data_IF_406515684219
#
_entry.id   IF_406515684219
#
_cell.length_a   1.000
_cell.length_b   1.000
_cell.length_c   1.000
_cell.angle_alpha   90.00
_cell.angle_beta   90.00
_cell.angle_gamma   90.00
#
_symmetry.space_group_name_H-M   'P 1'
#
loop_
_entity.id
_entity.type
_entity.pdbx_description
1 polymer ?
#
# COMPACT_ATOMS: atom_id res chain seq x y z
N UNK A 1 23.54 14.90 -17.06
CA UNK A 1 22.14 15.84 -17.46
C UNK A 1 21.85 16.38 -16.90
N UNK A 2 22.47 17.49 -16.18
CA UNK A 2 21.58 18.75 -15.58
C UNK A 2 20.88 18.36 -14.62
N UNK A 3 20.28 16.76 -13.51
CA UNK A 3 20.05 17.31 -12.25
C UNK A 3 20.43 17.10 -11.22
N UNK A 4 19.92 17.62 -10.31
CA UNK A 4 20.64 17.99 -9.02
C UNK A 4 20.30 17.44 -7.97
N UNK A 5 20.71 16.60 -7.03
CA UNK A 5 20.45 15.51 -6.07
C UNK A 5 20.62 15.93 -4.47
N UNK A 6 19.79 15.55 -4.22
CA UNK A 6 19.94 16.16 -2.37
C UNK A 6 19.18 14.62 -1.99
N UNK A 7 20.15 14.82 -0.73
CA UNK A 7 19.29 13.86 0.28
C UNK A 7 18.28 14.27 1.31
N UNK A 8 17.35 13.37 1.52
CA UNK A 8 16.31 14.05 2.36
C UNK A 8 15.77 13.26 3.58
N UNK A 9 15.35 13.72 4.54
CA UNK A 9 15.01 12.93 5.66
C UNK A 9 13.62 12.77 5.38
N UNK A 10 12.92 11.71 6.02
CA UNK A 10 11.34 11.86 5.83
C UNK A 10 11.35 10.94 7.00
N UNK A 11 10.96 12.04 7.84
CA UNK A 11 10.57 10.91 9.89
C UNK A 11 9.07 10.83 9.22
N UNK A 12 8.99 9.62 10.54
CA UNK A 12 7.98 9.10 10.31
C UNK A 12 7.93 7.75 9.37
N UNK A 13 8.52 7.54 8.68
CA UNK A 13 8.20 6.54 7.90
C UNK A 13 8.26 5.41 8.15
N UNK A 14 9.12 4.99 9.56
CA UNK A 14 8.83 3.68 10.13
C UNK A 14 7.63 3.29 10.11
N UNK A 15 6.77 4.16 10.80
CA UNK A 15 5.41 4.17 11.11
C UNK A 15 4.29 3.86 10.29
N UNK A 16 5.32 3.54 8.70
CA UNK A 16 3.76 3.33 7.49
C UNK A 16 3.24 1.99 7.62
N UNK A 17 4.33 0.77 7.82
CA UNK A 17 4.02 -0.21 7.54
C UNK A 17 2.93 -0.43 8.93
N UNK A 18 3.14 -0.45 10.14
CA UNK A 18 2.16 -0.80 11.13
C UNK A 18 0.81 -0.16 10.81
N UNK A 19 1.03 1.38 10.41
CA UNK A 19 -0.34 2.33 10.14
C UNK A 19 -1.26 1.91 8.82
N UNK A 20 -1.24 1.24 8.04
CA UNK A 20 -1.13 0.55 6.53
C UNK A 20 -1.67 -0.66 7.27
N UNK A 21 -1.41 -1.44 7.68
CA UNK A 21 -1.82 -2.57 8.29
C UNK A 21 -3.10 -2.54 9.41
N UNK A 22 -3.46 -1.29 10.01
CA UNK A 22 -4.56 -1.14 10.46
C UNK A 22 -5.28 -0.35 9.75
N UNK A 23 -5.26 0.78 9.12
CA UNK A 23 -5.86 1.51 8.44
C UNK A 23 -6.65 0.80 6.75
N UNK A 24 -6.13 -0.24 6.11
CA UNK A 24 -6.14 -0.95 5.14
C UNK A 24 -7.19 -1.77 5.54
N UNK A 25 -6.84 -2.89 6.64
CA UNK A 25 -8.21 -3.71 6.98
C UNK A 25 -9.39 -3.37 7.23
N UNK A 26 -9.75 -2.03 7.83
CA UNK A 26 -10.19 -0.97 8.88
C UNK A 26 -11.42 -0.71 7.49
N UNK A 27 -10.49 0.43 6.39
CA UNK A 27 -11.86 0.41 5.30
C UNK A 27 -12.18 -0.99 4.49
N UNK A 28 -11.48 -1.77 4.27
CA UNK A 28 -11.98 -3.38 3.82
C UNK A 28 -12.25 -3.44 4.82
N UNK A 29 -13.03 -4.02 5.80
CA UNK A 29 -14.12 -3.94 6.26
C UNK A 29 -14.98 -3.37 6.11
N UNK A 30 -15.09 -1.89 6.50
CA UNK A 30 -16.61 -1.03 6.11
C UNK A 30 -16.85 -0.95 4.57
N UNK A 31 -15.62 -1.16 3.46
CA UNK A 31 -16.09 -1.12 2.79
C UNK A 31 -16.59 -2.52 1.87
N UNK A 32 -16.21 -3.27 2.09
CA UNK A 32 -16.87 -4.84 1.82
C UNK A 32 -17.89 -5.53 2.41
N UNK A 33 -18.31 -4.90 3.32
CA UNK A 33 -19.43 -4.80 4.07
C UNK A 33 -20.78 -4.95 3.31
N UNK A 34 -20.84 -4.28 2.32
CA UNK A 34 -21.89 -4.50 0.97
C UNK A 34 -22.21 -5.44 0.11
N UNK A 35 -20.98 -6.11 0.12
CA UNK A 35 -21.13 -7.34 -0.73
C UNK A 35 -22.16 -8.78 0.33
N UNK A 36 -23.04 -8.28 0.00
CA UNK A 36 -23.81 -9.30 0.95
C UNK A 36 -24.91 -10.81 0.15
N UNK A 37 -24.51 -10.49 -1.60
CA UNK A 37 -25.00 -11.24 -2.39
C UNK A 37 -26.65 -10.59 -3.01
N UNK A 38 -27.08 -9.84 -2.59
CA UNK A 38 -28.82 -8.89 -2.81
C UNK A 38 -28.01 -8.28 -3.75
N UNK A 39 -27.74 -7.21 -3.70
CA UNK A 39 -27.00 -6.02 -4.44
C UNK A 39 -25.77 -6.43 -5.08
N UNK A 40 -25.30 -6.61 -4.69
CA UNK A 40 -23.69 -6.85 -5.06
C UNK A 40 -22.99 -8.14 -4.63
N UNK A 41 -21.81 -8.06 -5.93
CA UNK A 41 -20.95 -9.28 -5.74
C UNK A 41 -21.33 -10.48 -5.71
N UNK A 42 -20.70 -11.76 -5.34
CA UNK A 42 -21.84 -13.12 -5.91
C UNK A 42 -22.65 -13.47 -4.83
N UNK A 43 -23.51 -14.44 -4.83
CA UNK A 43 -24.25 -15.11 -4.49
C UNK A 43 -24.29 -16.66 -3.93
N UNK A 44 -24.21 -16.99 -2.94
CA UNK A 44 -24.27 -18.03 -3.00
C UNK A 44 -25.96 -19.19 -3.74
N UNK A 45 -25.75 -20.37 -4.08
CA UNK A 45 -27.14 -20.86 -4.71
C UNK A 45 -28.23 -21.73 -3.30
N UNK A 46 -28.84 -21.90 -3.54
CA UNK A 46 -30.17 -22.31 -2.93
C UNK A 46 -29.68 -22.24 -1.27
N UNK A 47 -29.93 -20.75 -0.92
CA UNK A 47 -29.69 -20.78 0.49
C UNK A 47 -30.47 -20.95 1.34
N UNK A 48 -30.66 -21.55 2.87
CA UNK A 48 -32.02 -21.71 3.78
C UNK A 48 -32.07 -21.37 3.79
N UNK A 49 -32.20 -19.52 4.29
CA UNK A 49 -32.46 -18.82 5.21
C UNK A 49 -32.01 -17.29 4.85
N UNK A 50 -32.16 -16.21 5.18
CA UNK A 50 -31.46 -14.98 5.69
C UNK A 50 -29.70 -14.89 6.01
N UNK A 51 -30.03 -15.78 6.84
CA UNK A 51 -28.50 -16.12 7.72
C UNK A 51 -27.76 -16.62 7.41
N UNK A 52 -28.24 -17.95 6.29
CA UNK A 52 -27.17 -18.97 5.69
C UNK A 52 -27.08 -18.33 4.37
N UNK A 53 -27.48 -17.69 3.91
CA UNK A 53 -27.68 -16.22 2.70
C UNK A 53 -26.32 -15.55 2.99
N UNK A 54 -26.05 -14.95 3.53
CA UNK A 54 -25.34 -13.80 4.28
C UNK A 54 -24.20 -14.68 4.50
N UNK A 55 -23.97 -15.64 5.47
CA UNK A 55 -22.63 -16.32 6.13
C UNK A 55 -22.36 -17.20 4.68
N UNK A 56 -22.57 -18.01 3.75
CA UNK A 56 -22.37 -18.74 2.48
C UNK A 56 -21.81 -17.52 1.72
N UNK A 57 -22.19 -16.47 1.26
CA UNK A 57 -22.26 -15.87 -0.11
C UNK A 57 -20.52 -14.95 0.51
N UNK A 58 -20.48 -14.80 1.55
CA UNK A 58 -19.31 -14.03 2.21
C UNK A 58 -18.46 -15.23 2.18
N UNK A 59 -18.81 -15.88 2.65
CA UNK A 59 -17.56 -17.53 2.83
C UNK A 59 -17.13 -18.03 2.17
N UNK A 60 -18.16 -18.05 0.63
CA UNK A 60 -17.25 -18.75 -0.64
C UNK A 60 -16.76 -17.48 -1.47
N UNK A 61 -17.92 -16.35 -1.56
CA UNK A 61 -17.04 -15.32 -2.40
C UNK A 61 -16.14 -14.49 -1.98
N UNK A 62 -15.56 -14.46 -0.92
CA UNK A 62 -13.96 -13.77 -0.59
C UNK A 62 -12.87 -14.75 -0.28
N UNK A 63 -11.72 -14.75 -0.81
CA UNK A 63 -10.80 -15.54 -0.56
C UNK A 63 -10.16 -15.07 0.96
N UNK A 64 -9.07 -15.98 0.88
CA UNK A 64 -8.96 -16.02 2.97
C UNK A 64 -8.19 -15.05 3.09
N UNK A 65 -7.21 -14.12 2.61
CA UNK A 65 -6.40 -13.09 2.72
C UNK A 65 -7.93 -11.99 2.97
N UNK A 66 -8.81 -12.00 2.24
CA UNK A 66 -9.63 -11.12 2.28
C UNK A 66 -10.37 -11.17 3.96
N UNK A 67 -10.79 -12.16 4.31
CA UNK A 67 -11.57 -12.56 4.78
C UNK A 67 -10.91 -12.24 6.35
N UNK A 68 -9.40 -12.75 6.14
CA UNK A 68 -8.53 -12.35 7.16
C UNK A 68 -8.45 -10.73 7.54
N UNK A 69 -8.65 -9.79 6.43
CA UNK A 69 -8.31 -8.63 6.68
C UNK A 69 -9.50 -7.66 7.13
N UNK A 70 -10.56 -8.47 6.21
CA UNK A 70 -11.97 -7.92 7.28
C UNK A 70 -12.11 -8.49 8.41
N UNK A 71 -11.37 -9.53 8.99
CA UNK A 71 -11.94 -9.67 10.46
C UNK A 71 -10.85 -8.67 11.27
N UNK A 72 -9.89 -8.25 10.63
CA UNK A 72 -8.69 -7.74 11.52
C UNK A 72 -9.37 -6.36 11.12
N UNK A 73 -10.09 -5.53 10.24
CA UNK A 73 -10.24 -4.53 10.52
C UNK A 73 -11.27 -4.41 11.17
N UNK A 74 -12.16 -5.27 11.61
CA UNK A 74 -13.80 -5.42 12.27
C UNK A 74 -12.92 -4.89 13.51
N UNK A 75 -12.16 -6.23 14.19
CA UNK A 75 -11.58 -5.38 15.43
C UNK A 75 -10.87 -4.31 15.28
N UNK A 76 -10.10 -3.82 14.70
CA UNK A 76 -9.33 -2.07 14.43
C UNK A 76 -10.62 -1.47 15.42
N UNK A 77 -11.66 -1.73 14.04
CA UNK A 77 -13.08 -0.79 14.41
C UNK A 77 -14.17 -1.19 15.83
N UNK A 78 -13.57 -1.64 16.47
CA UNK A 78 -14.65 -2.34 17.76
C UNK A 78 -14.37 -1.50 18.79
N UNK A 79 -15.03 -1.06 19.85
CA UNK A 79 -15.60 -0.27 20.80
C UNK A 79 -14.53 -0.91 21.60
N UNK A 80 -13.52 0.19 22.48
CA UNK A 80 -12.29 0.32 22.81
C UNK A 80 -11.42 -0.02 22.55
N UNK A 81 -11.31 -0.40 21.10
CA UNK A 81 -10.13 -0.21 20.38
C UNK A 81 -10.38 0.68 19.28
N UNK A 82 -10.97 1.36 18.38
CA UNK A 82 -11.02 2.68 17.62
C UNK A 82 -10.06 3.33 18.10
N UNK A 83 -10.07 4.07 19.03
CA UNK A 83 -9.02 4.84 19.43
C UNK A 83 -7.72 4.96 19.17
N UNK A 84 -7.61 3.36 19.77
CA UNK A 84 -6.07 3.03 20.26
C UNK A 84 -5.53 2.87 19.16
N UNK A 85 -5.87 1.98 18.23
CA UNK A 85 -5.68 1.34 16.56
C UNK A 85 -5.98 2.98 15.68
N UNK A 86 -7.12 2.72 15.45
CA UNK A 86 -7.13 3.33 13.76
C UNK A 86 -7.14 4.93 14.24
N UNK A 87 -7.57 5.23 15.25
CA UNK A 87 -7.57 7.08 15.29
C UNK A 87 -5.86 6.96 15.45
N UNK A 88 -5.44 6.62 16.45
CA UNK A 88 -3.70 6.64 15.65
C UNK A 88 -3.17 6.38 14.82
N UNK A 89 -3.62 5.31 14.42
CA UNK A 89 -2.56 5.28 12.99
C UNK A 89 -3.53 6.29 11.61
N UNK A 90 -4.67 6.97 11.94
CA UNK A 90 -5.22 8.31 11.12
C UNK A 90 -4.09 9.06 11.45
N UNK A 91 -3.40 9.55 12.67
CA UNK A 91 -2.91 10.71 13.22
C UNK A 91 -1.41 10.57 12.87
N UNK A 92 -0.60 9.17 12.86
CA UNK A 92 0.17 9.16 11.98
C UNK A 92 0.65 9.14 10.40
N UNK A 93 -0.54 8.53 9.97
CA UNK A 93 -0.89 9.10 8.57
C UNK A 93 -0.70 10.32 7.83
N UNK A 94 -1.62 11.14 8.92
CA UNK A 94 -1.08 12.62 8.80
C UNK A 94 0.32 12.99 9.02
N UNK A 95 1.01 12.63 9.66
CA UNK A 95 2.35 13.24 10.24
C UNK A 95 3.49 12.64 9.24
N UNK A 96 2.94 11.43 8.35
CA UNK A 96 3.61 11.47 7.18
C UNK A 96 3.19 11.46 6.03
N UNK A 97 2.15 12.45 5.93
CA UNK A 97 1.82 13.47 4.69
C UNK A 97 2.70 14.76 4.90
N UNK A 98 2.60 15.23 6.21
CA UNK A 98 2.87 16.82 6.55
C UNK A 98 4.83 16.04 6.18
N UNK A 99 5.38 15.50 6.41
CA UNK A 99 6.91 14.66 6.06
C UNK A 99 7.11 14.80 4.59
N UNK A 100 6.41 14.37 3.76
CA UNK A 100 6.34 14.37 2.30
C UNK A 100 5.78 15.64 1.90
N UNK A 101 5.12 16.55 2.21
CA UNK A 101 5.44 18.00 1.94
C UNK A 101 6.13 18.95 2.12
N UNK A 102 6.85 18.77 3.15
CA UNK A 102 7.66 19.34 3.74
C UNK A 102 8.82 19.13 2.62
N UNK A 103 9.20 17.93 2.48
CA UNK A 103 10.11 17.15 1.52
C UNK A 103 10.04 17.83 0.19
N UNK A 104 8.98 18.33 0.05
CA UNK A 104 8.44 18.80 -1.31
C UNK A 104 8.65 20.56 -1.60
N UNK A 105 8.91 21.19 -0.76
CA UNK A 105 9.28 22.46 -0.51
C UNK A 105 10.51 22.51 -1.19
N UNK A 106 11.51 21.62 -0.97
CA UNK A 106 13.21 21.54 -1.37
C UNK A 106 13.31 20.68 -2.73
N UNK A 107 12.57 19.58 -3.13
CA UNK A 107 12.50 18.47 -4.07
C UNK A 107 11.81 18.47 -5.08
N UNK A 108 12.00 18.40 -6.37
CA UNK A 108 10.77 18.40 -7.06
C UNK A 108 10.10 16.74 -7.35
N UNK A 109 11.02 15.52 -6.77
CA UNK A 109 10.37 14.12 -7.16
C UNK A 109 11.85 13.90 -6.30
N UNK A 110 10.91 12.40 -5.80
CA UNK A 110 12.05 11.76 -4.68
C UNK A 110 12.17 10.28 -5.13
N UNK A 111 13.51 10.14 -5.16
CA UNK A 111 13.86 8.78 -5.51
C UNK A 111 13.77 7.60 -4.53
N UNK A 112 13.72 6.57 -4.77
CA UNK A 112 14.18 5.65 -3.85
C UNK A 112 13.86 4.36 -4.28
N UNK A 113 14.46 2.99 -3.68
CA UNK A 113 14.22 1.76 -4.02
C UNK A 113 12.56 1.31 -4.27
N UNK A 114 11.93 0.68 -4.96
CA UNK A 114 10.80 -0.20 -5.26
C UNK A 114 10.59 -1.04 -4.15
N UNK A 115 11.71 -2.06 -3.69
CA UNK A 115 11.52 -2.88 -3.02
C UNK A 115 12.93 -3.07 -1.92
N UNK A 116 12.86 -3.83 -0.65
CA UNK A 116 14.20 -4.10 -0.13
C UNK A 116 14.90 -4.58 -0.46
N UNK A 117 14.69 -5.51 -0.97
CA UNK A 117 15.08 -6.87 -2.13
C UNK A 117 14.89 -7.25 -3.89
N UNK A 118 15.54 -7.95 -3.87
CA UNK A 118 15.71 -8.36 -5.34
C UNK A 118 14.01 -9.65 -4.77
N UNK A 119 13.21 -10.21 -6.46
CA UNK A 119 12.65 -11.19 -6.21
C UNK A 119 12.61 -12.43 -5.43
N UNK A 120 12.13 -12.71 -4.48
CA UNK A 120 12.42 -13.89 -3.22
C UNK A 120 11.70 -15.45 -4.50
N UNK A 121 12.24 -16.44 -3.96
CA UNK A 121 11.96 -17.98 -4.33
C UNK A 121 10.46 -18.18 -4.11
N UNK A 122 9.74 -18.63 -4.68
CA UNK A 122 8.49 -18.70 -4.60
C UNK A 122 8.18 -19.87 -3.22
N UNK A 123 7.00 -19.85 -2.63
CA UNK A 123 7.44 -19.97 -1.09
C UNK A 123 8.31 -20.31 -0.29
N UNK A 124 9.45 -19.65 -0.58
CA UNK A 124 10.67 -18.82 0.11
C UNK A 124 9.96 -18.58 1.71
N UNK A 125 9.27 -17.48 1.69
CA UNK A 125 8.62 -16.62 2.82
C UNK A 125 7.29 -17.18 3.53
N UNK A 126 7.54 -17.64 4.43
CA UNK A 126 6.23 -18.41 5.71
C UNK A 126 5.67 -17.38 6.53
N UNK A 127 6.92 -16.61 6.99
CA UNK A 127 6.43 -15.66 8.07
C UNK A 127 5.70 -14.26 7.21
N UNK A 128 4.37 -13.98 7.95
CA UNK A 128 3.50 -12.95 7.00
C UNK A 128 4.24 -11.69 7.68
N UNK A 129 4.94 -11.29 8.51
CA UNK A 129 5.43 -9.92 8.69
C UNK A 129 6.46 -9.83 7.43
N UNK A 130 7.52 -10.90 7.26
CA UNK A 130 8.64 -10.46 6.07
C UNK A 130 7.85 -10.37 4.72
N UNK A 131 7.23 -11.19 4.34
CA UNK A 131 6.04 -10.64 3.29
C UNK A 131 5.27 -9.17 3.47
N UNK A 132 4.82 -8.68 4.80
CA UNK A 132 4.77 -7.35 4.54
C UNK A 132 5.91 -5.96 4.57
N UNK A 133 7.02 -6.60 4.83
CA UNK A 133 8.48 -5.90 5.23
C UNK A 133 8.69 -5.51 3.37
N UNK A 134 8.24 -6.42 2.75
CA UNK A 134 8.47 -5.92 1.24
C UNK A 134 7.99 -4.85 0.55
N UNK A 135 6.84 -4.28 1.28
CA UNK A 135 5.92 -3.12 0.86
C UNK A 135 6.20 -1.62 1.25
N UNK A 136 7.20 -2.01 2.83
CA UNK A 136 7.96 -0.66 3.08
C UNK A 136 8.44 0.48 2.08
N UNK A 137 8.51 0.66 1.44
CA UNK A 137 9.10 1.32 0.39
C UNK A 137 7.41 1.99 -0.35
N UNK A 138 6.65 1.49 -0.70
CA UNK A 138 5.30 1.59 -1.91
C UNK A 138 4.51 2.28 -0.76
N UNK A 139 4.20 1.78 0.32
CA UNK A 139 2.84 2.10 1.49
C UNK A 139 3.53 3.81 2.01
N UNK A 140 4.35 4.30 2.34
CA UNK A 140 4.60 5.38 2.71
C UNK A 140 3.41 6.42 1.33
N UNK A 141 3.93 6.55 0.03
CA UNK A 141 3.31 7.22 -1.30
C UNK A 141 1.84 7.11 -1.07
N UNK A 142 1.60 5.64 -1.29
CA UNK A 142 -0.37 5.55 -0.81
C UNK A 142 -0.73 6.11 0.28
N UNK A 143 -0.34 6.31 1.46
CA UNK A 143 -0.80 6.83 2.94
C UNK A 143 -0.82 8.35 2.84
N UNK A 144 -0.25 9.06 2.16
CA UNK A 144 0.21 10.04 1.97
C UNK A 144 -0.45 10.64 0.74
N UNK A 145 -0.79 9.26 -0.16
CA UNK A 145 -1.62 10.17 -1.33
C UNK A 145 -1.15 10.69 -2.58
N UNK A 146 0.08 10.17 -2.75
CA UNK A 146 1.13 10.63 -3.89
C UNK A 146 1.13 10.07 -4.67
N UNK A 147 1.18 10.36 -6.21
CA UNK A 147 1.92 9.57 -6.97
C UNK A 147 3.08 8.80 -7.22
N UNK A 148 3.11 7.96 -7.75
CA UNK A 148 3.89 7.06 -7.73
C UNK A 148 4.53 6.82 -8.79
N UNK A 149 5.67 6.49 -9.62
CA UNK A 149 6.32 5.17 -10.89
C UNK A 149 7.25 4.47 -10.31
N UNK A 150 7.58 2.78 -10.38
CA UNK A 150 8.78 2.20 -10.44
C UNK A 150 8.96 1.46 -11.84
N UNK A 151 10.10 2.13 -11.99
CA UNK A 151 10.77 1.92 -13.66
C UNK A 151 11.77 1.08 -13.20
N UNK A 152 12.13 0.04 -14.60
CA UNK A 152 13.36 -0.47 -14.10
C UNK A 152 14.84 0.32 -13.99
N UNK A 153 15.51 -0.41 -13.17
CA UNK A 153 17.24 0.28 -12.81
C UNK A 153 18.49 -0.49 -12.78
N UNK A 154 18.02 -2.01 -13.16
CA UNK A 154 19.38 -2.81 -13.16
C UNK A 154 19.25 -4.15 -12.68
N UNK A 155 20.20 -4.51 -12.31
CA UNK A 155 19.68 -6.24 -12.27
C UNK A 155 20.59 -6.02 -11.10
N UNK A 156 20.23 -7.92 -9.59
CA UNK A 156 21.02 -7.89 -9.07
C UNK A 156 21.12 -9.29 -9.45
N UNK A 157 22.44 -9.90 -9.75
CA UNK A 157 22.66 -10.95 -10.39
C UNK A 157 22.03 -11.10 -11.80
N UNK A 158 20.96 -11.95 -11.52
CA UNK A 158 20.20 -11.78 -12.96
C UNK A 158 18.53 -10.86 -12.88
N UNK A 159 17.90 -10.87 -11.41
CA UNK A 159 17.22 -10.47 -11.20
C UNK A 159 17.04 -8.95 -11.04
N UNK A 160 15.81 -8.33 -12.09
CA UNK A 160 15.64 -7.35 -11.94
C UNK A 160 15.00 -6.07 -10.84
N UNK A 161 15.75 -5.16 -10.80
CA UNK A 161 15.71 -4.17 -9.93
C UNK A 161 14.70 -3.12 -10.08
N UNK A 162 13.57 -2.52 -9.07
CA UNK A 162 12.95 -1.55 -9.35
C UNK A 162 13.42 0.22 -8.90
N UNK A 163 13.15 1.25 -9.29
CA UNK A 163 13.35 2.58 -9.13
C UNK A 163 12.03 3.27 -8.80
N UNK A 164 11.88 3.76 -7.29
CA UNK A 164 10.72 4.45 -7.65
C UNK A 164 10.86 5.77 -7.38
N UNK A 165 9.72 6.71 -8.25
CA UNK A 165 9.81 8.27 -7.98
C UNK A 165 8.54 8.72 -7.99
N UNK A 166 8.51 9.29 -6.77
CA UNK A 166 7.41 9.75 -5.81
C UNK A 166 7.42 10.90 -6.67
N UNK A 167 6.31 11.52 -6.89
CA UNK A 167 5.75 13.31 -7.24
C UNK A 167 5.02 13.69 -5.88
N UNK A 168 5.09 14.95 -6.24
CA UNK A 168 3.78 16.03 -5.05
C UNK A 168 2.16 15.69 -5.43
N UNK A 169 1.64 15.70 -4.91
CA UNK A 169 0.03 15.50 -4.84
C UNK A 169 -0.01 16.56 -6.97
N UNK A 170 -0.79 15.47 -7.21
CA UNK A 170 -1.22 15.81 -8.69
C UNK A 170 -0.41 16.43 -9.39
N UNK A 171 0.96 16.07 -9.62
CA UNK A 171 2.05 15.96 -10.49
C UNK A 171 2.27 15.16 -11.48
N UNK A 172 1.58 13.95 -11.69
CA UNK A 172 1.75 12.89 -12.43
C UNK A 172 3.07 12.86 -13.80
N UNK A 173 2.75 14.07 -14.29
CA UNK A 173 3.33 14.26 -15.43
C UNK A 173 4.74 14.44 -14.96
N UNK A 174 5.06 15.26 -13.92
CA UNK A 174 6.99 15.47 -13.32
C UNK A 174 7.54 13.67 -13.19
N UNK A 175 6.87 12.94 -12.31
CA UNK A 175 7.19 11.60 -12.54
C UNK A 175 7.68 10.97 -13.56
N UNK A 176 6.64 11.33 -14.71
CA UNK A 176 6.35 10.28 -16.15
C UNK A 176 7.14 10.37 -17.11
N UNK A 177 8.12 12.17 -16.95
CA UNK A 177 8.40 12.93 -17.32
C UNK A 177 10.75 12.62 -17.18
N UNK A 178 10.41 12.59 -15.64
CA UNK A 178 11.61 11.82 -15.41
C UNK A 178 12.13 10.48 -15.07
N UNK A 179 11.11 9.26 -15.31
CA UNK A 179 11.08 8.49 -15.84
C UNK A 179 11.74 8.29 -17.20
N UNK A 180 10.83 8.63 -18.30
CA UNK A 180 11.06 8.10 -19.35
C UNK A 180 12.41 8.85 -19.83
N UNK A 181 12.89 10.33 -19.10
CA UNK A 181 14.14 10.75 -19.17
C UNK A 181 15.25 9.66 -18.46
N UNK A 182 15.28 8.90 -17.73
CA UNK A 182 16.07 8.01 -17.04
C UNK A 182 16.03 6.68 -18.26
N UNK A 183 14.99 6.34 -18.32
CA UNK A 183 15.06 5.36 -19.50
C UNK A 183 15.98 5.47 -20.43
N UNK A 184 15.62 6.56 -21.26
CA UNK A 184 16.44 6.43 -22.57
C UNK A 184 18.02 6.76 -21.86
N UNK A 185 18.40 6.94 -20.91
CA UNK A 185 19.99 7.12 -20.37
C UNK A 185 20.63 5.86 -19.75
N UNK A 186 19.31 4.65 -19.77
CA UNK A 186 19.63 3.59 -18.91
C UNK A 186 19.91 2.23 -20.16
N UNK A 187 19.20 2.72 -21.06
CA UNK A 187 18.43 1.59 -21.94
C UNK A 187 17.73 0.23 -21.40
N UNK A 188 16.85 0.46 -19.97
CA UNK A 188 15.98 -0.29 -19.45
C UNK A 188 15.12 -0.36 -20.22
#
# INVERSE_FOLDING_TARGET
>A
NGFKTKNIDLPFLEYSLPSYYVIAPAECSANLSRYDGIKFGYRCENPKDLEDLYVRTRSEGFGDEVKKRILIGTYCLSAGYFDAYYIKAQKIRAMITESFKNAFKNVSVIAMPTCSNEAFELDSIQDPVKMYEQDIYTIPANLAGLPAISIPSGYSEEMPLGLQFIGNHLEEGKILNIAHEFQKLTDY
#
